data_IF_553462125698
#
_entry.id   IF_553462125698
#
_cell.length_a   1.000
_cell.length_b   1.000
_cell.length_c   1.000
_cell.angle_alpha   90.00
_cell.angle_beta   90.00
_cell.angle_gamma   90.00
#
_symmetry.space_group_name_H-M   'P 1'
#
loop_
_entity.id
_entity.type
_entity.pdbx_description
1 polymer ?
#
# COMPACT_ATOMS: atom_id res chain seq x y z
N UNK A 1 -4.92 -4.25 -1.70
CA UNK A 1 -4.57 -3.20 -1.00
C UNK A 1 -5.82 -2.36 -0.27
N UNK A 2 -6.76 -1.99 -0.43
CA UNK A 2 -7.85 -1.46 0.45
C UNK A 2 -8.13 -2.04 1.92
N UNK A 3 -8.45 -3.43 1.54
CA UNK A 3 -8.47 -3.86 2.92
C UNK A 3 -6.83 -3.67 4.32
N UNK A 4 -5.82 -3.88 3.16
CA UNK A 4 -4.89 -3.62 4.75
C UNK A 4 -4.59 -2.58 4.75
N UNK A 5 -4.83 -1.30 4.63
CA UNK A 5 -5.08 0.45 4.49
C UNK A 5 -6.10 0.29 5.51
N UNK A 6 -7.23 -0.15 5.39
CA UNK A 6 -8.48 -0.11 5.99
C UNK A 6 -8.11 -0.70 7.55
N UNK A 7 -7.32 -2.03 7.48
CA UNK A 7 -7.23 -1.94 8.63
C UNK A 7 -6.03 -1.27 9.38
N UNK A 8 -5.48 -0.64 8.79
CA UNK A 8 -4.64 0.89 9.81
C UNK A 8 -5.24 1.93 9.91
N UNK A 9 -6.20 2.04 9.77
CA UNK A 9 -7.12 3.31 9.80
C UNK A 9 -8.34 2.97 10.68
N UNK A 10 -8.96 1.91 10.58
CA UNK A 10 -10.44 1.55 11.11
C UNK A 10 -10.35 0.06 11.62
N UNK A 11 -8.78 -0.45 11.53
CA UNK A 11 -9.22 -2.00 12.80
C UNK A 11 -9.04 -1.64 14.17
N UNK A 12 -8.71 -2.68 14.87
CA UNK A 12 -8.90 -2.38 16.42
C UNK A 12 -7.46 -1.99 16.68
N UNK A 13 -6.45 -2.05 15.93
CA UNK A 13 -5.14 -1.39 16.36
C UNK A 13 -5.23 0.07 15.72
N UNK A 14 -5.79 0.62 15.02
CA UNK A 14 -5.90 1.89 14.73
C UNK A 14 -5.42 2.94 15.72
N UNK A 15 -5.55 3.05 16.76
CA UNK A 15 -5.38 3.80 18.14
C UNK A 15 -3.68 3.66 18.25
N UNK A 16 -3.05 2.40 18.09
CA UNK A 16 -1.49 2.42 17.99
C UNK A 16 -0.73 2.61 16.60
N UNK A 17 -1.12 3.02 15.19
CA UNK A 17 -1.03 3.68 14.65
C UNK A 17 -0.16 5.06 14.51
N UNK A 18 0.45 5.36 14.59
CA UNK A 18 1.66 6.89 14.00
C UNK A 18 1.45 7.33 12.99
N UNK A 19 1.41 8.63 13.00
CA UNK A 19 1.89 9.30 11.38
C UNK A 19 2.99 8.47 10.68
N UNK A 20 4.01 8.41 11.50
CA UNK A 20 5.09 8.21 10.51
C UNK A 20 4.68 6.72 9.95
N UNK A 21 4.30 6.02 10.72
CA UNK A 21 3.71 4.44 9.85
C UNK A 21 2.45 4.80 8.83
N UNK A 22 1.83 5.91 9.22
CA UNK A 22 1.05 6.46 7.79
C UNK A 22 2.35 6.38 6.72
N UNK A 23 3.26 7.21 6.55
CA UNK A 23 4.39 7.86 5.97
C UNK A 23 5.23 6.77 5.09
N UNK A 24 5.16 5.66 5.69
CA UNK A 24 5.53 4.84 5.48
C UNK A 24 4.91 3.89 4.45
N UNK A 25 3.55 3.72 4.60
CA UNK A 25 2.45 3.17 4.33
C UNK A 25 2.25 3.66 2.84
N UNK A 26 2.25 5.05 2.90
CA UNK A 26 2.28 6.09 1.76
C UNK A 26 3.41 5.79 0.52
N UNK A 27 4.86 6.10 1.31
CA UNK A 27 6.14 5.39 0.56
C UNK A 27 6.11 4.57 -0.22
N UNK A 28 5.51 2.65 0.84
CA UNK A 28 5.22 1.78 0.21
C UNK A 28 4.18 1.71 -0.90
N UNK A 29 3.03 2.37 -1.14
CA UNK A 29 1.95 2.64 -2.22
C UNK A 29 3.05 3.36 -3.36
N UNK A 30 3.61 4.06 -2.97
CA UNK A 30 4.45 4.71 -4.35
C UNK A 30 5.48 3.93 -5.12
N UNK A 31 6.12 3.30 -4.05
CA UNK A 31 7.11 2.37 -4.10
C UNK A 31 6.30 1.12 -5.29
N UNK A 32 5.38 0.66 -5.16
CA UNK A 32 4.48 -0.02 -5.38
C UNK A 32 4.01 -0.04 -6.92
N UNK A 33 3.96 1.56 -7.40
CA UNK A 33 3.31 2.05 -8.95
C UNK A 33 4.75 2.77 -9.41
N UNK A 34 5.86 2.12 -9.02
CA UNK A 34 7.24 2.53 -9.33
C UNK A 34 8.14 1.37 -9.75
N UNK A 35 7.41 -0.04 -9.28
CA UNK A 35 7.74 -1.48 -9.98
C UNK A 35 8.64 -1.78 -8.56
N UNK A 36 8.31 -1.01 -7.60
CA UNK A 36 9.58 -1.92 -6.32
C UNK A 36 8.69 -2.40 -5.28
N UNK A 37 8.39 -3.44 -5.34
CA UNK A 37 7.61 -4.09 -4.21
C UNK A 37 7.75 -4.74 -3.18
N UNK A 38 7.62 -4.57 -2.14
CA UNK A 38 8.05 -4.82 -0.84
C UNK A 38 7.98 -6.86 -0.53
N UNK A 39 6.55 -7.08 -0.47
CA UNK A 39 6.40 -8.17 -0.34
C UNK A 39 5.16 -9.00 -1.73
N UNK A 40 4.97 -10.11 -1.63
CA UNK A 40 4.48 -10.89 -2.30
C UNK A 40 3.07 -10.08 -2.89
N UNK A 41 1.80 -9.63 -1.97
CA UNK A 41 1.31 -8.96 -2.38
C UNK A 41 1.40 -7.96 -3.18
N UNK A 42 2.39 -7.18 -2.70
CA UNK A 42 2.68 -6.08 -3.66
C UNK A 42 3.07 -6.47 -5.14
N UNK A 43 3.93 -7.27 -4.96
CA UNK A 43 4.21 -7.65 -5.97
C UNK A 43 2.97 -8.38 -7.07
N UNK A 44 2.42 -9.06 -6.70
CA UNK A 44 0.89 -9.06 -7.88
C UNK A 44 -0.02 -7.94 -8.07
N UNK A 45 0.11 -6.94 -7.11
CA UNK A 45 -0.54 -5.61 -7.17
C UNK A 45 0.08 -4.78 -8.16
N UNK A 46 1.42 -5.08 -8.49
CA UNK A 46 2.53 -4.65 -9.31
C UNK A 46 2.79 -5.03 -10.69
N UNK A 47 2.32 -6.17 -10.52
CA UNK A 47 2.59 -6.70 -11.96
C UNK A 47 1.04 -6.67 -12.67
N UNK A 48 -0.19 -6.38 -12.20
CA UNK A 48 -1.31 -6.03 -12.63
C UNK A 48 -1.31 -4.86 -13.26
N UNK A 49 -0.66 -3.64 -12.48
CA UNK A 49 -0.64 -2.10 -12.63
C UNK A 49 0.44 -2.07 -14.21
N UNK A 50 1.38 -2.85 -14.05
CA UNK A 50 2.22 -2.91 -15.03
C UNK A 50 1.18 -3.47 -16.66
N UNK A 51 0.39 -4.22 -16.52
CA UNK A 51 -0.61 -5.01 -17.98
C UNK A 51 -1.47 -3.86 -17.73
N UNK A 52 -1.95 -2.97 -16.69
CA UNK A 52 -3.36 -2.30 -16.78
C UNK A 52 -2.62 -1.48 -15.68
N UNK A 53 -2.71 -0.46 -16.97
CA UNK A 53 -2.25 0.99 -16.45
C UNK A 53 -3.24 1.58 -15.31
N UNK A 54 -3.40 1.78 -14.53
CA UNK A 54 -4.30 2.59 -13.62
C UNK A 54 -3.10 3.89 -12.72
N UNK A 55 -3.63 4.90 -12.98
CA UNK A 55 -2.76 6.30 -11.87
C UNK A 55 -3.13 5.67 -10.16
N UNK A 56 -2.22 6.14 -9.29
CA UNK A 56 -2.32 6.64 -8.04
C UNK A 56 -2.67 7.45 -7.80
N UNK A 57 -4.42 7.32 -6.92
CA UNK A 57 -5.15 8.02 -6.69
C UNK A 57 -4.94 8.69 -5.29
#
# INVERSE_FOLDING_TARGET
WCRRTDELVDGPNANYITPTALDRWEKRLEDLFTGRPYDMLDAALSDTISRFPIDIQ
#
